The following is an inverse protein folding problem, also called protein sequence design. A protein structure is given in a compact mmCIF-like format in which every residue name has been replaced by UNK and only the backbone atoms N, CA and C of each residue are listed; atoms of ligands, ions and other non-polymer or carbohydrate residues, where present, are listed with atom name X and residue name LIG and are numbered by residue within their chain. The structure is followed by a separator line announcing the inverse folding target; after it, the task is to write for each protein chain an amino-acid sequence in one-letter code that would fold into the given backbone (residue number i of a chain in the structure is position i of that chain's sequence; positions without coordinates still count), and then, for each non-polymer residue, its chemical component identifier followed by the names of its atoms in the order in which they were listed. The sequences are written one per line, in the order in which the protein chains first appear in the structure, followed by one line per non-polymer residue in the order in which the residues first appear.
data_IF_435365954481
#
_entry.id   IF_435365954481
#
_cell.length_a   1.000
_cell.length_b   1.000
_cell.length_c   1.000
_cell.angle_alpha   90.00
_cell.angle_beta   90.00
_cell.angle_gamma   90.00
#
_symmetry.space_group_name_H-M   'P 1'
#
loop_
_entity.id
_entity.type
_entity.pdbx_description
1 polymer ?
#
# COMPACT_ATOMS: atom_id res chain seq x y z
N UNK A 1 -8.97 13.25 -1.50
CA UNK A 1 -8.78 12.43 0.06
C UNK A 1 -10.08 11.28 -0.46
N UNK A 2 -9.36 10.09 -1.02
CA UNK A 2 -10.38 8.86 -0.79
C UNK A 2 -9.82 8.23 0.82
N UNK A 3 -10.74 6.71 0.09
CA UNK A 3 -10.66 5.64 1.32
C UNK A 3 -10.14 4.03 0.19
N UNK A 4 -9.31 3.72 0.66
CA UNK A 4 -8.55 2.62 -0.32
C UNK A 4 -9.05 2.69 -1.63
N UNK A 5 -8.15 3.66 -2.11
CA UNK A 5 -7.77 4.90 -3.12
C UNK A 5 -7.43 3.56 -4.40
N UNK A 6 -6.70 2.26 -4.59
CA UNK A 6 -6.27 1.45 -5.22
C UNK A 6 -7.24 1.25 -6.89
N UNK A 7 -7.98 0.96 -6.58
CA UNK A 7 -8.64 0.54 -7.76
C UNK A 7 -9.52 1.96 -8.32
N UNK A 8 -9.80 2.80 -7.33
CA UNK A 8 -9.97 4.15 -8.34
C UNK A 8 -9.40 4.78 -8.96
N UNK A 9 -8.04 4.93 -8.71
CA UNK A 9 -6.63 5.23 -9.50
C UNK A 9 -6.63 4.91 -10.96
N UNK A 10 -6.74 3.23 -10.68
CA UNK A 10 -7.21 2.66 -12.02
C UNK A 10 -8.17 2.53 -12.75
N UNK A 11 -9.42 2.70 -12.38
CA UNK A 11 -10.61 3.42 -12.82
C UNK A 11 -10.50 4.96 -13.93
N UNK A 12 -10.14 5.54 -12.84
CA UNK A 12 -9.58 7.26 -13.44
C UNK A 12 -8.47 6.80 -14.69
N UNK A 13 -7.59 6.42 -14.49
CA UNK A 13 -6.24 6.24 -15.42
C UNK A 13 -6.73 5.69 -16.25
N UNK A 14 -7.63 4.16 -16.63
CA UNK A 14 -8.28 3.92 -17.77
C UNK A 14 -9.47 4.63 -18.19
N UNK A 15 -10.16 5.54 -17.80
CA UNK A 15 -11.38 5.95 -17.88
C UNK A 15 -10.44 7.79 -18.65
N UNK A 16 -9.73 8.44 -18.27
CA UNK A 16 -9.44 9.66 -18.66
C UNK A 16 -8.44 9.37 -20.38
N UNK A 17 -7.77 8.13 -20.30
CA UNK A 17 -6.93 8.24 -21.21
C UNK A 17 -5.70 8.70 -20.98
N UNK A 18 -5.65 9.33 -19.76
CA UNK A 18 -4.12 9.79 -19.21
C UNK A 18 -3.13 9.38 -18.02
N UNK A 19 -2.55 8.75 -18.24
CA UNK A 19 -1.67 8.26 -17.23
C UNK A 19 -1.36 8.96 -16.04
N UNK A 20 -1.16 10.44 -16.30
CA UNK A 20 -1.39 10.55 -14.71
C UNK A 20 -2.93 11.67 -14.43
N UNK A 21 -3.28 11.58 -13.86
CA UNK A 21 -4.58 12.97 -13.33
C UNK A 21 -4.30 13.43 -12.40
N UNK A 22 -4.16 12.45 -11.52
CA UNK A 22 -3.60 12.82 -9.49
C UNK A 22 -2.57 12.60 -9.12
N UNK A 23 -3.08 14.26 -8.93
CA UNK A 23 -1.64 14.71 -8.10
C UNK A 23 -2.38 15.33 -6.37
N UNK A 24 -1.36 14.78 -5.61
CA UNK A 24 -1.92 15.40 -3.73
C UNK A 24 -2.92 14.22 -3.14
N UNK A 25 -2.38 13.13 -3.79
CA UNK A 25 -3.33 11.89 -3.46
C UNK A 25 -3.02 12.00 -1.67
N UNK A 26 -4.44 11.77 -1.18
CA UNK A 26 -4.44 10.60 0.34
C UNK A 26 -5.86 10.06 0.84
N UNK A 27 -5.19 9.12 0.92
CA UNK A 27 -6.00 7.65 1.55
C UNK A 27 -6.21 7.79 3.08
N UNK A 28 -7.57 7.77 3.73
CA UNK A 28 -7.30 7.51 5.11
C UNK A 28 -6.96 5.91 5.52
N UNK A 29 -6.98 5.21 4.52
CA UNK A 29 -7.45 3.90 5.38
C UNK A 29 -5.88 3.23 5.42
N UNK A 30 -4.88 3.76 4.29
CA UNK A 30 -3.18 3.77 4.60
C UNK A 30 -2.93 4.36 5.74
N UNK A 31 -3.54 6.07 5.69
CA UNK A 31 -3.48 6.91 7.04
C UNK A 31 -3.54 5.92 8.09
N UNK A 32 -4.82 5.39 8.41
CA UNK A 32 -5.04 4.88 9.40
C UNK A 32 -3.72 3.27 9.97
N UNK A 33 -3.73 2.72 9.10
CA UNK A 33 -2.39 2.12 8.65
C UNK A 33 -1.19 1.99 9.63
N UNK A 34 -0.59 3.56 9.24
CA UNK A 34 0.21 3.91 9.61
C UNK A 34 -0.18 4.64 11.38
N UNK A 35 -1.46 4.80 11.63
CA UNK A 35 -1.44 5.45 12.74
C UNK A 35 -1.77 4.20 13.71
N UNK A 36 -1.71 3.12 13.09
CA UNK A 36 -1.52 1.57 13.66
C UNK A 36 -2.75 0.73 13.97
N UNK A 37 -3.84 1.25 13.40
CA UNK A 37 -4.69 0.99 13.21
C UNK A 37 -4.91 0.20 12.22
N UNK A 38 -6.34 -0.71 12.31
CA UNK A 38 -6.30 -2.13 10.85
C UNK A 38 -6.02 -1.35 9.80
N UNK A 39 -5.54 -2.52 8.88
CA UNK A 39 -4.72 -2.20 7.23
C UNK A 39 -5.71 -2.61 6.76
N UNK A 40 -7.29 -3.30 6.69
CA UNK A 40 -8.04 -3.27 5.75
C UNK A 40 -9.07 -2.76 6.47
N UNK A 41 -9.54 -1.42 7.38
CA UNK A 41 -10.63 -1.09 7.77
C UNK A 41 -11.70 -0.60 6.91
N UNK A 42 -12.69 -0.72 7.06
CA UNK A 42 -13.44 -0.13 5.72
C UNK A 42 -14.03 1.42 5.92
N UNK A 43 -14.71 2.01 5.47
CA UNK A 43 -14.73 3.55 5.67
C UNK A 43 -15.48 3.74 6.76
N UNK A 44 -16.78 3.31 6.34
CA UNK A 44 -17.65 2.85 7.61
C UNK A 44 -17.25 2.92 8.91
N UNK A 45 -16.44 1.90 9.00
CA UNK A 45 -16.04 1.45 10.06
C UNK A 45 -15.16 2.37 10.93
N UNK A 46 -13.81 2.94 10.05
CA UNK A 46 -12.92 3.87 10.12
C UNK A 46 -13.53 5.67 10.39
N UNK A 47 -14.95 5.64 10.38
CA UNK A 47 -15.63 6.77 10.15
C UNK A 47 -16.40 6.89 11.87
N UNK A 48 -16.80 5.28 12.25
CA UNK A 48 -17.58 5.03 13.56
C UNK A 48 -16.15 5.29 14.44
N UNK A 49 -15.20 4.38 14.31
CA UNK A 49 -14.13 4.45 15.40
C UNK A 49 -13.22 5.74 15.52
N UNK A 50 -13.73 6.77 14.75
CA UNK A 50 -12.56 8.06 14.80
C UNK A 50 -13.91 9.17 14.99
N UNK A 51 -15.48 9.16 15.10
CA UNK A 51 -15.94 10.13 15.08
C UNK A 51 -17.61 9.92 15.53
N UNK A 52 -17.31 8.49 16.05
CA UNK A 52 -18.35 8.05 16.55
C UNK A 52 -19.77 8.67 16.00
N UNK A 53 -19.67 8.41 14.21
CA UNK A 53 -20.74 8.08 13.55
C UNK A 53 -21.09 7.10 13.12
N UNK A 54 -22.07 6.65 12.93
CA UNK A 54 -22.68 5.48 12.26
C UNK A 54 -23.32 5.56 10.58
N UNK A 55 -22.63 5.12 9.95
CA UNK A 55 -23.29 5.33 8.19
C UNK A 55 -23.69 4.08 7.79
N UNK A 56 -25.26 4.38 7.23
CA UNK A 56 -25.59 3.06 6.98
C UNK A 56 -25.31 2.04 5.11
N UNK A 57 -25.28 1.03 5.36
CA UNK A 57 -24.27 -0.27 4.59
C UNK A 57 -24.86 -0.44 3.49
N UNK A 58 -26.26 0.64 2.69
CA UNK A 58 -26.79 0.06 1.91
C UNK A 58 -26.81 0.77 0.43
N UNK A 59 -26.78 -0.09 -0.04
CA UNK A 59 -26.72 0.60 -1.90
C UNK A 59 -24.76 0.06 -2.26
N UNK A 60 -23.77 -0.54 -1.56
CA UNK A 60 -22.99 -0.87 -1.88
C UNK A 60 -22.42 -1.89 -2.86
N UNK A 61 -23.31 -2.83 -3.53
CA UNK A 61 -23.67 -3.43 -4.23
C UNK A 61 -24.92 -3.65 -5.34
N UNK A 62 -25.49 -2.21 -5.56
CA UNK A 62 -26.48 -1.73 -6.28
C UNK A 62 -26.25 -1.35 -7.82
N UNK A 63 -26.87 -1.82 -8.42
CA UNK A 63 -26.92 -1.32 -9.90
C UNK A 63 -27.53 0.21 -10.04
N UNK A 64 -25.95 0.48 -10.17
CA UNK A 64 -25.32 1.81 -10.21
C UNK A 64 -25.22 2.66 -11.87
N UNK A 65 -25.52 1.57 -13.09
CA UNK A 65 -25.97 1.86 -13.93
C UNK A 65 -27.24 1.95 -14.80
N UNK A 66 -28.27 2.08 -13.50
CA UNK A 66 -29.46 2.03 -13.36
C UNK A 66 -29.78 3.52 -13.36
N UNK A 67 -31.07 3.85 -14.41
CA UNK A 67 -31.30 5.52 -14.16
C UNK A 67 -33.03 5.56 -14.21
N UNK A 68 -33.88 6.36 -13.98
CA UNK A 68 -33.27 7.13 -12.86
C UNK A 68 -32.45 6.97 -11.86
N UNK A 69 -31.23 6.96 -10.96
CA UNK A 69 -30.68 6.87 -9.41
C UNK A 69 -31.83 6.78 -8.45
N UNK A 70 -32.10 6.16 -7.62
CA UNK A 70 -33.06 6.09 -6.64
C UNK A 70 -32.47 6.94 -5.35
N UNK A 71 -33.38 7.82 -4.70
CA UNK A 71 -32.71 8.72 -3.24
C UNK A 71 -31.77 7.54 -2.90
N UNK A 72 -32.19 6.86 -2.10
CA UNK A 72 -31.01 5.63 -1.57
C UNK A 72 -29.69 5.45 -1.99
N UNK A 73 -29.61 5.65 -3.40
CA UNK A 73 -28.50 5.66 -3.94
C UNK A 73 -27.97 6.97 -3.81
N UNK A 74 -28.92 8.19 -4.17
CA UNK A 74 -28.20 9.08 -3.71
C UNK A 74 -27.49 9.70 -2.29
N UNK A 75 -28.24 9.41 -1.31
CA UNK A 75 -27.86 9.16 0.12
C UNK A 75 -26.49 8.59 0.16
N UNK A 76 -26.56 7.22 -0.83
CA UNK A 76 -25.69 6.30 -0.17
C UNK A 76 -24.51 6.95 -0.84
N UNK A 77 -24.05 7.36 -1.99
CA UNK A 77 -22.80 8.12 -2.48
C UNK A 77 -22.34 9.34 -2.11
N UNK A 78 -23.66 9.91 -1.09
CA UNK A 78 -23.38 11.30 -0.73
C UNK A 78 -22.51 11.10 1.00
N UNK A 79 -22.76 9.44 1.51
CA UNK A 79 -22.70 9.40 2.89
C UNK A 79 -20.89 8.65 2.49
N UNK A 80 -20.46 8.12 1.32
CA UNK A 80 -19.30 7.52 1.07
C UNK A 80 -18.18 8.90 1.04
N UNK A 81 -18.68 9.89 0.69
CA UNK A 81 -17.44 11.17 0.99
C UNK A 81 -17.67 12.16 1.66
N UNK A 82 -18.96 12.30 2.74
CA UNK A 82 -19.12 12.86 3.51
C UNK A 82 -18.20 13.07 4.64
N UNK A 83 -17.61 12.58 5.45
CA UNK A 83 -16.68 12.67 6.39
C UNK A 83 -14.96 12.45 6.30
N UNK A 84 -14.55 12.29 4.50
CA UNK A 84 -13.31 12.33 4.49
C UNK A 84 -12.45 13.41 4.66
N UNK A 85 -12.66 14.42 4.67
CA UNK A 85 -12.03 15.97 5.33
C UNK A 85 -12.00 15.62 6.97
N UNK A 86 -12.89 15.40 7.73
CA UNK A 86 -12.65 15.15 8.95
C UNK A 86 -11.68 14.31 9.05
N UNK A 87 -11.64 13.02 8.75
CA UNK A 87 -10.64 11.85 8.96
C UNK A 87 -9.62 12.40 8.43
N UNK A 88 -9.39 13.04 7.52
CA UNK A 88 -7.92 13.49 6.94
C UNK A 88 -7.15 14.19 8.30
N UNK A 89 -8.39 15.74 8.91
CA UNK A 89 -7.60 16.14 9.44
C UNK A 89 -7.00 15.84 10.71
N UNK A 90 -8.04 15.23 11.27
CA UNK A 90 -7.53 14.16 12.49
C UNK A 90 -6.31 13.44 12.49
N UNK A 91 -5.95 12.43 11.06
CA UNK A 91 -5.01 11.60 10.71
C UNK A 91 -4.32 12.23 10.19
N UNK A 92 -3.62 13.75 9.85
CA UNK A 92 -2.81 14.60 9.39
C UNK A 92 -1.99 14.48 11.14
N UNK A 93 -3.07 15.09 11.71
CA UNK A 93 -2.36 15.96 13.02
C UNK A 93 -1.38 14.73 13.76
N UNK A 94 -1.85 13.72 13.80
CA UNK A 94 -1.52 12.07 14.61
C UNK A 94 0.00 12.04 13.42
N UNK A 95 -0.54 11.85 12.53
CA UNK A 95 0.56 11.54 11.60
C UNK A 95 2.39 12.29 12.02
N UNK A 96 1.73 13.98 11.67
CA UNK A 96 2.88 14.95 12.07
C UNK A 96 3.37 14.71 13.21
N UNK A 97 2.28 14.14 14.59
CA UNK A 97 2.65 14.36 15.70
C UNK A 97 3.65 12.87 16.16
N UNK A 98 3.75 11.92 14.85
CA UNK A 98 4.15 10.30 14.92
C UNK A 98 5.65 10.47 14.37
N UNK A 99 5.76 11.57 13.17
CA UNK A 99 6.70 11.93 12.26
C UNK A 99 6.69 11.11 11.10
N UNK A 100 5.70 10.45 10.98
CA UNK A 100 5.43 9.40 9.74
C UNK A 100 4.96 9.72 8.76
N UNK A 101 4.17 11.62 8.90
CA UNK A 101 3.94 12.05 7.76
C UNK A 101 4.42 12.14 5.86
N UNK A 102 5.78 12.22 6.00
CA UNK A 102 6.26 11.60 4.99
C UNK A 102 6.79 10.43 4.45
N UNK A 103 6.29 9.51 5.32
CA UNK A 103 6.17 7.90 4.97
C UNK A 103 5.11 7.42 3.88
N UNK A 104 3.99 8.23 4.51
CA UNK A 104 2.46 8.16 3.51
C UNK A 104 2.44 8.81 2.50
N UNK A 105 3.73 10.09 2.18
CA UNK A 105 3.43 10.84 1.10
C UNK A 105 4.48 9.83 -0.34
N UNK A 106 5.67 8.99 0.21
CA UNK A 106 6.23 8.53 -0.24
C UNK A 106 5.69 7.28 -0.72
N UNK A 107 4.53 6.45 0.23
CA UNK A 107 4.13 5.70 -0.35
C UNK A 107 2.90 5.80 -1.33
N UNK A 108 1.97 6.76 -1.35
CA UNK A 108 0.51 7.69 -2.28
C UNK A 108 1.47 7.81 -3.67
N UNK A 109 2.44 9.01 -3.43
CA UNK A 109 4.00 9.04 -4.81
C UNK A 109 4.17 7.81 -5.87
N UNK A 110 4.29 6.37 -4.75
CA UNK A 110 5.03 5.41 -5.40
C UNK A 110 3.62 4.65 -5.89
N UNK A 111 2.45 5.01 -5.70
CA UNK A 111 1.27 4.78 -6.04
C UNK A 111 0.36 5.71 -7.22
N UNK A 112 0.66 6.38 -7.15
CA UNK A 112 0.44 7.53 -8.66
C UNK A 112 1.40 6.54 -9.48
N UNK A 113 3.12 6.93 -9.14
CA UNK A 113 4.03 6.57 -10.23
C UNK A 113 3.77 5.26 -11.43
N UNK A 114 2.80 4.38 -10.72
CA UNK A 114 2.77 3.62 -11.68
C UNK A 114 3.82 2.38 -11.27
N UNK A 115 4.67 2.28 -10.46
CA UNK A 115 6.17 1.61 -10.42
C UNK A 115 5.54 -0.01 -10.52
N UNK A 116 4.09 -0.64 -9.94
CA UNK A 116 3.59 -1.91 -10.43
C UNK A 116 3.70 -2.40 -11.71
N UNK A 117 3.44 -1.37 -12.45
CA UNK A 117 3.28 -1.31 -14.31
C UNK A 117 4.60 -1.53 -14.81
N UNK A 118 5.50 -1.04 -14.60
CA UNK A 118 6.79 -1.14 -14.80
C UNK A 118 7.69 -2.33 -14.73
N UNK A 119 6.86 -2.89 -13.28
CA UNK A 119 7.57 -4.32 -13.06
C UNK A 119 6.58 -5.43 -13.42
N UNK A 120 5.69 -5.31 -13.77
CA UNK A 120 5.26 -6.44 -14.50
C UNK A 120 5.97 -6.42 -15.79
N UNK A 121 6.52 -5.36 -16.85
CA UNK A 121 7.42 -5.37 -18.09
C UNK A 121 8.31 -6.10 -17.61
N UNK A 122 9.01 -5.80 -16.49
CA UNK A 122 10.18 -6.75 -15.70
C UNK A 122 10.40 -8.06 -15.81
N UNK A 123 9.22 -8.60 -15.20
CA UNK A 123 8.99 -10.49 -15.38
C UNK A 123 8.72 -10.95 -16.14
N UNK A 124 8.23 -10.59 -17.56
CA UNK A 124 8.01 -10.85 -18.88
C UNK A 124 9.65 -11.63 -18.96
N UNK A 125 10.73 -11.09 -18.85
CA UNK A 125 12.09 -11.67 -19.14
C UNK A 125 12.75 -12.29 -18.14
N UNK A 126 13.03 -13.57 -18.26
CA UNK A 126 14.00 -14.56 -17.94
C UNK A 126 14.19 -14.40 -16.32
N UNK A 127 13.33 -16.03 -15.99
CA UNK A 127 13.12 -16.76 -14.67
C UNK A 127 15.06 -17.39 -14.62
N UNK A 128 15.73 -16.73 -13.44
CA UNK A 128 16.59 -17.58 -12.60
C UNK A 128 15.87 -18.23 -11.93
N UNK A 129 16.88 -19.80 -12.08
CA UNK A 129 16.52 -20.93 -11.37
C UNK A 129 17.11 -21.19 -10.01
N UNK A 130 16.52 -20.51 -8.87
CA UNK A 130 17.12 -21.24 -7.70
C UNK A 130 16.23 -22.13 -7.36
N UNK A 131 16.46 -23.06 -6.65
CA UNK A 131 15.79 -24.18 -5.59
C UNK A 131 14.36 -23.76 -4.96
N UNK A 132 13.35 -24.51 -4.98
CA UNK A 132 12.17 -24.01 -4.15
C UNK A 132 12.28 -24.14 -2.72
N UNK A 133 13.33 -24.97 -2.37
CA UNK A 133 13.62 -24.97 -0.76
C UNK A 133 14.76 -23.74 -0.42
N UNK A 134 15.69 -23.34 -1.06
CA UNK A 134 16.15 -22.07 -0.70
C UNK A 134 15.39 -21.09 -0.65
N UNK A 135 14.61 -21.07 -2.00
CA UNK A 135 13.79 -19.28 -1.85
C UNK A 135 12.64 -18.97 -0.70
N UNK A 136 12.25 -20.49 -0.03
CA UNK A 136 11.37 -20.85 0.82
C UNK A 136 11.77 -20.59 1.93
N UNK A 137 12.90 -21.12 1.77
CA UNK A 137 14.01 -20.30 3.55
C UNK A 137 14.29 -18.65 3.59
N UNK A 138 15.38 -18.52 1.82
CA UNK A 138 15.33 -17.18 2.41
C UNK A 138 14.17 -16.22 2.31
N UNK A 139 12.73 -16.44 1.81
CA UNK A 139 11.21 -15.63 2.22
C UNK A 139 10.93 -16.02 3.42
N UNK A 140 11.34 -17.10 4.27
CA UNK A 140 11.58 -17.42 5.98
C UNK A 140 11.82 -16.32 6.89
N UNK A 141 13.26 -15.98 5.88
CA UNK A 141 14.01 -15.30 6.85
C UNK A 141 13.76 -13.77 6.74
N UNK A 142 13.70 -13.46 5.83
CA UNK A 142 13.05 -12.11 5.14
C UNK A 142 11.85 -11.59 5.87
N UNK A 143 10.98 -12.50 6.41
CA UNK A 143 9.77 -12.82 6.70
C UNK A 143 10.10 -12.15 8.91
N UNK A 144 11.41 -13.02 8.50
CA UNK A 144 11.84 -12.71 10.78
C UNK A 144 12.20 -11.49 10.98
N UNK A 145 12.97 -11.30 9.49
CA UNK A 145 13.90 -9.55 9.49
C UNK A 145 12.77 -8.69 9.74
N UNK A 146 11.50 -8.47 8.48
CA UNK A 146 10.29 -7.63 8.58
C UNK A 146 9.48 -7.68 10.31
N UNK A 147 8.98 -8.67 10.52
CA UNK A 147 8.51 -8.92 11.87
C UNK A 147 9.10 -8.32 13.19
N UNK A 148 10.54 -8.30 13.41
CA UNK A 148 11.54 -8.05 13.69
C UNK A 148 12.03 -6.23 13.82
N UNK A 149 11.64 -5.77 12.82
CA UNK A 149 11.85 -4.67 12.52
C UNK A 149 10.54 -3.64 12.64
N UNK A 150 9.57 -4.57 12.37
CA UNK A 150 7.79 -3.91 12.46
C UNK A 150 7.67 -3.46 13.80
N UNK A 151 8.23 -4.53 15.04
CA UNK A 151 7.92 -4.61 16.25
C UNK A 151 8.42 -3.34 17.12
N UNK A 152 10.06 -3.46 16.45
CA UNK A 152 10.99 -2.46 17.19
C UNK A 152 10.60 -0.54 17.25
N UNK A 153 9.81 -0.26 15.70
CA UNK A 153 9.46 0.76 14.97
C UNK A 153 7.71 0.99 15.62
N UNK A 154 7.27 0.08 15.97
CA UNK A 154 5.79 -0.29 16.03
C UNK A 154 5.04 0.16 14.76
N UNK A 155 5.38 -0.54 13.91
CA UNK A 155 4.38 -0.42 12.56
C UNK A 155 3.86 -1.69 12.29
N UNK A 156 2.99 -1.28 11.44
CA UNK A 156 1.77 -3.30 11.09
C UNK A 156 2.88 -3.78 10.28
N UNK A 157 2.94 -5.02 10.02
CA UNK A 157 4.10 -5.74 9.64
C UNK A 157 3.91 -5.93 8.03
N UNK A 158 2.09 -6.02 8.29
CA UNK A 158 1.76 -5.63 6.35
C UNK A 158 2.03 -4.36 5.53
N UNK A 159 2.28 -3.41 6.26
CA UNK A 159 2.03 -2.35 5.60
C UNK A 159 3.68 -2.15 5.38
N UNK A 160 4.41 -2.47 6.73
CA UNK A 160 5.94 -2.56 6.20
C UNK A 160 6.54 -3.45 4.98
N UNK A 161 6.37 -4.59 5.17
CA UNK A 161 6.26 -5.22 4.02
C UNK A 161 5.81 -6.72 3.75
N UNK A 162 4.83 -6.57 3.31
CA UNK A 162 3.75 -7.97 3.25
C UNK A 162 4.71 -8.97 2.83
N UNK A 163 4.05 -9.71 2.64
CA UNK A 163 4.02 -11.50 1.98
C UNK A 163 4.65 -11.76 0.61
N UNK A 164 3.41 -10.55 0.05
CA UNK A 164 3.38 -10.72 -1.24
C UNK A 164 4.50 -10.01 -1.81
N UNK A 165 4.85 -8.74 -1.37
CA UNK A 165 5.90 -7.93 -1.46
C UNK A 165 7.22 -8.44 -1.31
N UNK A 166 6.95 -8.59 -0.40
CA UNK A 166 8.36 -9.96 0.02
C UNK A 166 9.22 -10.64 -1.33
N UNK A 167 7.82 -11.16 -1.74
CA UNK A 167 8.06 -12.31 -3.05
C UNK A 167 8.17 -11.38 -4.28
N UNK A 168 7.43 -10.82 -4.24
CA UNK A 168 8.16 -10.30 -5.61
C UNK A 168 9.28 -8.96 -5.59
N UNK A 169 9.69 -8.43 -4.78
CA UNK A 169 10.69 -7.91 -4.28
C UNK A 169 12.20 -8.84 -4.60
N UNK A 170 12.00 -9.93 -3.61
CA UNK A 170 12.90 -11.21 -3.72
C UNK A 170 12.71 -11.50 -5.30
N UNK A 171 11.97 -11.72 -6.91
CA UNK A 171 11.83 -11.69 -7.94
C UNK A 171 13.34 -10.22 -8.40
N UNK A 172 12.55 -9.43 -8.00
CA UNK A 172 13.65 -7.91 -8.75
C UNK A 172 14.91 -7.95 -8.09
N UNK A 173 15.37 -8.77 -6.28
CA UNK A 173 16.63 -8.78 -5.93
C UNK A 173 17.39 -9.83 -7.22
N UNK A 174 16.64 -10.92 -7.71
CA UNK A 174 17.41 -11.41 -8.42
C UNK A 174 17.92 -11.41 -9.61
N UNK A 175 16.99 -10.31 -10.25
CA UNK A 175 16.94 -9.96 -11.89
C UNK A 175 18.00 -8.70 -11.76
N UNK A 176 17.67 -7.93 -10.87
CA UNK A 176 18.90 -6.19 -11.14
C UNK A 176 19.34 -6.33 -10.38
N UNK A 177 19.60 -7.27 -9.13
CA UNK A 177 21.00 -7.52 -7.98
C UNK A 177 19.96 -6.88 -7.17
N UNK A 178 20.45 -6.63 -5.59
CA UNK A 178 20.16 -6.16 -4.11
C UNK A 178 19.99 -4.55 -4.55
N UNK A 179 20.86 -3.85 -4.83
CA UNK A 179 20.61 -2.50 -4.84
C UNK A 179 19.63 -1.61 -5.92
N UNK A 180 20.02 -2.23 -6.72
CA UNK A 180 18.28 -2.04 -7.79
C UNK A 180 17.18 -2.20 -7.05
N UNK A 181 16.86 -3.40 -7.02
CA UNK A 181 15.83 -3.81 -6.67
C UNK A 181 14.62 -2.83 -5.53
N UNK A 182 15.93 -2.07 -4.84
CA UNK A 182 15.68 -0.97 -3.29
C UNK A 182 15.21 0.13 -4.30
N UNK A 183 15.22 0.58 -5.22
CA UNK A 183 15.29 1.84 -5.85
C UNK A 183 13.36 1.47 -5.98
N UNK A 184 12.92 0.51 -6.06
CA UNK A 184 11.42 0.13 -6.38
C UNK A 184 10.51 0.30 -4.98
N UNK A 185 10.96 0.06 -3.71
CA UNK A 185 10.37 0.49 -2.75
C UNK A 185 11.01 1.91 -2.06
N UNK A 186 9.80 2.81 -1.47
CA UNK A 186 9.74 3.98 -0.88
C UNK A 186 10.84 3.86 -0.10
N UNK A 187 11.13 5.18 0.28
CA UNK A 187 12.19 5.56 0.59
C UNK A 187 12.70 5.45 2.45
N UNK A 188 11.80 5.56 3.14
CA UNK A 188 11.10 5.26 4.56
C UNK A 188 11.66 3.82 4.71
N UNK A 189 11.01 2.76 4.15
CA UNK A 189 10.87 1.48 4.20
C UNK A 189 13.05 0.32 3.63
N UNK A 190 13.38 1.65 2.63
CA UNK A 190 14.14 1.12 2.29
C UNK A 190 15.78 1.66 3.72
N UNK A 191 14.86 2.53 3.94
CA UNK A 191 15.68 3.15 5.23
C UNK A 191 15.77 1.87 6.58
N UNK A 192 14.64 1.75 6.74
CA UNK A 192 14.58 0.57 7.54
C UNK A 192 14.68 -0.95 7.34
N UNK A 193 14.49 -1.20 6.07
CA UNK A 193 15.19 -2.75 5.62
C UNK A 193 16.59 -3.08 5.08
N UNK A 194 17.39 -1.58 4.36
CA UNK A 194 18.02 -1.98 3.53
C UNK A 194 19.45 -2.80 3.88
N UNK A 195 20.31 -2.24 5.26
CA UNK A 195 21.16 -3.03 6.07
C UNK A 195 20.51 -4.23 6.20
N UNK A 196 19.75 -4.89 6.72
CA UNK A 196 19.25 -6.77 6.94
C UNK A 196 19.05 -7.23 6.23
N UNK A 197 18.27 -6.74 4.87
CA UNK A 197 18.34 -7.16 3.86
C UNK A 197 18.91 -7.41 2.91
N UNK A 198 19.80 -6.41 2.68
CA UNK A 198 21.11 -6.50 1.90
C UNK A 198 22.06 -7.59 2.84
N UNK A 199 22.48 -7.79 3.42
CA UNK A 199 22.84 -8.66 4.63
C UNK A 199 22.72 -10.28 4.05
N UNK A 200 20.94 -10.57 3.94
CA UNK A 200 20.58 -11.18 3.98
C UNK A 200 20.61 -11.96 2.17
N UNK A 201 20.61 -11.08 1.52
CA UNK A 201 20.83 -11.24 0.07
C UNK A 201 22.05 -11.67 -1.05
N UNK A 202 23.11 -11.24 -0.09
CA UNK A 202 24.43 -11.13 -0.41
C UNK A 202 25.25 -12.09 -0.26
N UNK A 203 24.23 -13.13 0.82
CA UNK A 203 24.77 -14.36 1.12
C UNK A 203 24.30 -15.65 -0.32
N UNK A 204 23.93 -15.12 -1.26
CA UNK A 204 22.74 -15.74 -2.43
C UNK A 204 23.84 -15.46 -3.58
N UNK A 205 24.92 -13.67 -3.61
CA UNK A 205 25.42 -13.57 -4.93
C UNK A 205 26.88 -14.59 -5.03
N UNK A 206 27.02 -15.30 -3.72
CA UNK A 206 28.28 -15.77 -3.08
C UNK A 206 28.15 -17.05 -3.66
N UNK A 207 27.30 -17.50 -4.22
CA UNK A 207 27.31 -18.91 -4.49
C UNK A 207 27.43 -19.17 -6.18
N UNK A 208 28.01 -17.97 -6.82
CA UNK A 208 27.96 -18.51 -8.49
C UNK A 208 29.93 -18.55 -8.66
#
# INVERSE_FOLDING_TARGET
IFHSCKEDIDAINNWTNKGQVLNNLYDTQLANAFLGGSFSIGYQDLVFETLDVMIDKRETRSNWMKRPLRDSQLAYAASDVEFLLELYKSQIDQLKSQKKLTWIKEELDLMISGTSKELEDYKCSRSMRINKEEKKSLLNECNKIVLEVAKSKNINPTLLFSKRHQREFFELVMYLGVNEAFKFISKWRRDLLFSSLSFLFRKISFNK
#
